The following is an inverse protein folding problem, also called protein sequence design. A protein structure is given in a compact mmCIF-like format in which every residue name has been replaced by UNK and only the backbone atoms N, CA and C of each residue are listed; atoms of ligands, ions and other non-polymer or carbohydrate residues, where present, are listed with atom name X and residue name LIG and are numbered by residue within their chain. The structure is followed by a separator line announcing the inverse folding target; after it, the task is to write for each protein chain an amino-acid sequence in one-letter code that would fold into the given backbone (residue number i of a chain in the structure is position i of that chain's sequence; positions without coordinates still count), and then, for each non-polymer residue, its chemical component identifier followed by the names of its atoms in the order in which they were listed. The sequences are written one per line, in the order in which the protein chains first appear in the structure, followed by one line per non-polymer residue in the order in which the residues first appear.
data_IF_007498985782
#
_entry.id   IF_007498985782
#
_cell.length_a   1.000
_cell.length_b   1.000
_cell.length_c   1.000
_cell.angle_alpha   90.00
_cell.angle_beta   90.00
_cell.angle_gamma   90.00
#
_symmetry.space_group_name_H-M   'P 1'
#
loop_
_entity.id
_entity.type
_entity.pdbx_description
1 polymer ?
#
# COMPACT_ATOMS: atom_id res chain seq x y z
N UNK A 1 -25.37 9.45 13.59
CA UNK A 1 -25.15 8.68 13.26
C UNK A 1 -24.32 8.16 11.53
N UNK A 2 -23.59 7.61 11.57
CA UNK A 2 -22.81 7.73 9.85
C UNK A 2 -23.89 6.48 9.42
N UNK A 3 -24.12 6.76 8.01
CA UNK A 3 -24.63 5.99 6.90
C UNK A 3 -23.91 5.17 6.82
N UNK A 4 -24.06 3.70 5.88
CA UNK A 4 -23.58 2.85 5.29
C UNK A 4 -23.27 2.85 3.53
N UNK A 5 -22.58 3.92 3.05
CA UNK A 5 -22.74 4.12 1.82
C UNK A 5 -22.35 3.10 0.44
N UNK A 6 -21.14 2.41 1.37
CA UNK A 6 -20.54 1.15 0.22
C UNK A 6 -19.61 0.49 1.22
N UNK A 7 -19.95 -1.17 1.11
CA UNK A 7 -19.65 -1.84 1.99
C UNK A 7 -18.61 -3.01 1.26
N UNK A 8 -17.55 -3.85 0.85
CA UNK A 8 -16.75 -5.20 0.29
C UNK A 8 -16.12 -5.88 1.51
N UNK A 9 -16.37 -7.33 1.49
CA UNK A 9 -16.54 -8.42 2.24
C UNK A 9 -15.50 -8.85 1.46
N UNK A 10 -13.82 -8.64 2.39
CA UNK A 10 -12.51 -9.19 1.41
C UNK A 10 -12.34 -10.68 1.79
N UNK A 11 -13.09 -11.05 3.54
CA UNK A 11 -13.04 -12.45 3.84
C UNK A 11 -11.49 -12.38 4.50
N UNK A 12 -10.80 -11.58 5.01
CA UNK A 12 -9.70 -11.57 5.84
C UNK A 12 -9.61 -9.99 6.43
N UNK A 13 -8.62 -9.92 7.16
CA UNK A 13 -8.35 -8.39 8.09
C UNK A 13 -7.88 -7.37 7.24
N UNK A 14 -8.54 -6.27 7.19
CA UNK A 14 -8.05 -5.39 6.35
C UNK A 14 -7.21 -4.51 7.35
N UNK A 15 -6.19 -3.92 6.72
CA UNK A 15 -5.27 -3.13 7.67
C UNK A 15 -5.50 -1.61 7.24
N UNK A 16 -5.33 -1.78 5.23
CA UNK A 16 -5.76 0.09 4.95
C UNK A 16 -6.78 -0.17 3.69
N UNK A 17 -7.29 0.81 3.22
CA UNK A 17 -7.84 1.11 2.14
C UNK A 17 -7.87 2.37 1.80
N UNK A 18 -7.75 2.38 0.50
CA UNK A 18 -7.80 3.78 0.15
C UNK A 18 -8.85 4.22 -1.30
N UNK A 19 -9.56 5.20 -1.29
CA UNK A 19 -10.35 5.23 -2.78
C UNK A 19 -9.33 5.82 -4.19
N UNK A 20 -9.10 5.06 -5.35
CA UNK A 20 -8.44 5.73 -6.07
C UNK A 20 -8.92 6.83 -6.48
N UNK A 21 -7.83 7.76 -7.59
CA UNK A 21 -8.50 8.59 -8.47
C UNK A 21 -9.76 8.18 -9.37
N UNK A 22 -9.36 6.97 -9.60
CA UNK A 22 -10.26 6.28 -10.73
C UNK A 22 -11.84 5.56 -10.19
N UNK A 23 -11.43 5.96 -8.99
CA UNK A 23 -13.06 5.78 -8.06
C UNK A 23 -13.26 4.12 -7.64
N UNK A 24 -12.49 3.53 -8.38
CA UNK A 24 -12.17 2.43 -7.50
C UNK A 24 -11.72 2.45 -5.86
N UNK A 25 -11.62 1.07 -4.97
CA UNK A 25 -11.07 0.69 -3.70
C UNK A 25 -9.81 0.01 -4.18
N UNK A 26 -8.69 0.33 -3.10
CA UNK A 26 -7.68 -0.10 -3.29
C UNK A 26 -7.18 -0.70 -1.66
N UNK A 27 -7.14 -1.82 -1.22
CA UNK A 27 -7.47 -2.74 -0.66
C UNK A 27 -6.22 -3.51 -0.02
N UNK A 28 -5.38 -3.21 1.04
CA UNK A 28 -4.35 -3.80 1.79
C UNK A 28 -5.06 -4.95 2.42
N UNK A 29 -4.85 -6.13 2.53
CA UNK A 29 -5.87 -7.15 3.20
C UNK A 29 -4.77 -7.65 4.33
N UNK A 30 -4.13 -6.99 4.63
CA UNK A 30 -3.30 -7.22 6.07
C UNK A 30 -2.67 -8.86 6.07
N UNK A 31 -3.31 -9.79 7.05
CA UNK A 31 -2.63 -11.21 7.02
C UNK A 31 -2.85 -12.18 6.01
N UNK A 32 -3.92 -11.61 5.20
CA UNK A 32 -4.32 -12.55 3.65
C UNK A 32 -3.07 -11.98 2.64
N UNK A 33 -2.26 -11.29 2.87
CA UNK A 33 -0.81 -11.08 2.28
C UNK A 33 -1.37 -10.78 0.78
N UNK A 34 -2.23 -9.68 0.13
CA UNK A 34 -2.80 -9.51 -0.93
C UNK A 34 -3.38 -7.90 -0.69
N UNK A 35 -3.11 -7.92 -2.01
CA UNK A 35 -3.47 -6.11 -2.60
C UNK A 35 -4.32 -6.05 -3.77
N UNK A 36 -5.73 -5.72 -3.10
CA UNK A 36 -7.03 -5.72 -3.93
C UNK A 36 -7.35 -4.58 -4.63
N UNK A 37 -7.40 -4.64 -5.91
CA UNK A 37 -8.91 -3.71 -6.55
C UNK A 37 -10.10 -3.52 -6.70
N UNK A 38 -11.20 -3.03 -6.37
CA UNK A 38 -12.54 -2.96 -6.11
C UNK A 38 -12.91 -1.88 -6.67
N UNK A 39 -13.78 -2.27 -7.73
CA UNK A 39 -15.28 -1.39 -8.57
C UNK A 39 -15.90 -1.33 -7.27
N UNK A 40 -16.68 0.11 -7.96
CA UNK A 40 -17.63 0.39 -7.00
C UNK A 40 -18.80 -0.51 -7.55
N UNK A 41 -19.12 -1.69 -8.03
CA UNK A 41 -19.94 -2.61 -8.37
C UNK A 41 -19.63 -4.01 -7.97
N UNK A 42 -18.29 -3.60 -6.80
CA UNK A 42 -17.74 -4.51 -6.31
C UNK A 42 -16.92 -5.98 -6.90
N UNK A 43 -16.48 -5.54 -8.08
CA UNK A 43 -15.78 -6.51 -8.90
C UNK A 43 -14.74 -6.01 -8.78
N UNK A 44 -13.82 -7.19 -8.73
CA UNK A 44 -12.49 -7.47 -8.40
C UNK A 44 -11.48 -7.02 -10.23
N UNK A 45 -10.81 -5.79 -10.36
CA UNK A 45 -10.35 -5.87 -10.93
C UNK A 45 -8.68 -5.65 -11.54
N UNK A 46 -8.11 -6.06 -10.12
CA UNK A 46 -6.24 -5.79 -10.30
C UNK A 46 -6.16 -6.80 -8.58
N UNK A 47 -4.94 -7.45 -8.50
CA UNK A 47 -4.82 -8.41 -7.43
C UNK A 47 -3.38 -8.36 -7.50
N UNK A 48 -2.81 -8.97 -6.50
CA UNK A 48 -0.87 -9.47 -6.03
C UNK A 48 -1.57 -10.16 -4.97
N UNK A 49 -0.80 -11.25 -5.02
CA UNK A 49 -1.17 -12.15 -3.97
C UNK A 49 -0.09 -13.13 -3.18
N UNK A 50 0.47 -13.05 -2.11
CA UNK A 50 1.47 -14.28 -2.04
C UNK A 50 2.91 -13.23 -2.27
N UNK A 51 3.00 -13.00 -3.61
CA UNK A 51 4.26 -12.71 -4.00
C UNK A 51 3.71 -11.66 -5.12
N UNK A 52 4.69 -10.52 -5.53
CA UNK A 52 4.93 -9.78 -6.51
C UNK A 52 5.11 -10.79 -7.69
N UNK A 53 4.14 -10.37 -9.18
CA UNK A 53 4.95 -11.01 -10.17
C UNK A 53 6.40 -10.83 -10.79
N UNK A 54 7.20 -11.97 -11.07
CA UNK A 54 8.16 -11.28 -11.51
C UNK A 54 9.21 -11.57 -10.69
N UNK A 55 9.49 -11.03 -10.27
CA UNK A 55 10.11 -10.66 -8.36
C UNK A 55 10.07 -11.98 -7.62
N UNK A 56 11.04 -11.58 -6.94
CA UNK A 56 11.47 -12.40 -5.63
C UNK A 56 10.81 -12.01 -4.09
N UNK A 57 9.62 -10.89 -4.45
CA UNK A 57 9.20 -10.18 -2.90
C UNK A 57 7.81 -10.71 -2.86
N UNK A 58 7.95 -11.57 -1.81
CA UNK A 58 6.79 -12.16 -1.06
C UNK A 58 6.19 -11.26 0.17
N UNK A 59 4.61 -11.55 0.08
CA UNK A 59 4.09 -10.59 0.82
C UNK A 59 3.80 -10.85 2.20
N UNK A 60 4.07 -9.95 3.38
CA UNK A 60 3.91 -10.54 4.68
C UNK A 60 2.22 -9.69 4.90
N UNK A 61 2.55 -8.99 6.16
CA UNK A 61 1.78 -8.45 6.49
C UNK A 61 1.19 -6.91 5.61
N UNK A 62 0.25 -7.00 4.67
CA UNK A 62 -0.40 -5.49 3.67
C UNK A 62 -0.60 -4.96 4.65
N UNK A 63 0.04 -3.15 4.36
CA UNK A 63 -0.41 -2.11 5.18
C UNK A 63 -0.54 -1.53 4.97
N UNK A 64 -0.22 0.24 5.01
CA UNK A 64 -0.45 1.30 4.01
C UNK A 64 -0.57 1.74 2.75
N UNK A 65 -1.10 2.02 2.10
CA UNK A 65 -1.58 2.34 0.36
C UNK A 65 -1.32 3.42 0.36
N UNK A 66 -0.63 4.26 -1.02
CA UNK A 66 -0.50 5.18 -1.18
C UNK A 66 -0.67 5.83 -2.65
N UNK A 67 -1.68 6.29 -3.08
CA UNK A 67 -1.76 6.61 -4.92
C UNK A 67 -0.72 7.59 -4.91
N UNK A 68 0.61 7.47 -6.36
CA UNK A 68 0.93 8.65 -7.17
C UNK A 68 0.32 9.32 -8.01
N UNK A 69 1.00 10.71 -8.11
CA UNK A 69 0.59 11.67 -9.03
C UNK A 69 0.40 11.08 -10.55
N UNK A 70 1.36 10.13 -11.12
CA UNK A 70 1.76 8.75 -11.70
C UNK A 70 0.85 7.70 -12.06
N UNK A 71 0.10 7.59 -10.99
CA UNK A 71 -1.02 6.23 -10.79
C UNK A 71 -0.42 5.03 -10.01
N UNK A 72 0.85 4.86 -10.32
CA UNK A 72 1.96 3.78 -9.41
C UNK A 72 1.19 4.24 -7.98
N UNK A 73 1.54 2.67 -7.36
CA UNK A 73 0.97 2.56 -6.04
C UNK A 73 2.17 2.30 -5.01
N UNK A 74 2.23 3.15 -3.70
CA UNK A 74 3.23 2.85 -2.69
C UNK A 74 3.01 1.81 -1.85
N UNK A 75 2.72 0.66 -1.62
CA UNK A 75 2.53 -0.29 -0.46
C UNK A 75 3.69 -0.96 0.92
N UNK A 76 3.25 -0.53 1.84
CA UNK A 76 3.72 -1.22 3.09
C UNK A 76 3.71 -2.68 2.87
N UNK A 77 4.73 -3.70 2.73
CA UNK A 77 4.61 -4.78 3.33
C UNK A 77 5.72 -5.06 4.76
N UNK A 78 4.92 -4.78 5.61
CA UNK A 78 5.48 -5.07 7.12
C UNK A 78 5.54 -6.29 7.39
N UNK A 79 6.01 -7.46 8.20
CA UNK A 79 6.53 -8.39 8.82
C UNK A 79 6.59 -9.31 7.64
N UNK A 80 7.20 -9.04 6.89
CA UNK A 80 8.01 -9.93 5.22
C UNK A 80 9.30 -10.19 5.93
N UNK A 81 10.13 -9.91 6.50
CA UNK A 81 11.40 -10.10 6.88
C UNK A 81 12.19 -10.16 6.25
N UNK A 82 13.34 -10.21 6.10
CA UNK A 82 14.79 -9.46 6.16
C UNK A 82 15.28 -9.66 4.65
N UNK A 83 14.80 -10.10 4.14
CA UNK A 83 14.79 -10.48 2.48
C UNK A 83 13.81 -9.71 1.44
N UNK A 84 12.76 -8.79 2.08
CA UNK A 84 11.51 -8.34 1.38
C UNK A 84 11.79 -6.80 1.67
N UNK A 85 11.46 -6.09 0.83
CA UNK A 85 11.77 -4.63 0.74
C UNK A 85 10.13 -4.12 1.79
N UNK A 86 10.49 -3.14 2.43
CA UNK A 86 9.23 -2.29 3.92
C UNK A 86 7.92 -1.97 3.09
N UNK A 87 8.48 -1.30 1.77
CA UNK A 87 7.02 -0.54 0.86
C UNK A 87 8.22 -0.76 -0.27
N UNK A 88 7.23 -0.83 -1.20
CA UNK A 88 8.10 -0.84 -3.04
C UNK A 88 6.57 -0.21 -3.11
N UNK A 89 7.03 0.85 -4.56
CA UNK A 89 6.19 1.05 -5.53
C UNK A 89 5.97 0.00 -6.88
N UNK A 90 4.31 -0.07 -6.74
CA UNK A 90 4.25 -0.67 -8.01
C UNK A 90 3.69 -0.30 -9.13
N UNK A 91 3.94 -0.52 -10.39
CA UNK A 91 2.77 0.26 -11.25
C UNK A 91 1.44 -0.90 -11.88
N UNK A 92 0.92 -0.26 -12.33
CA UNK A 92 -0.40 -1.15 -12.97
C UNK A 92 0.36 -2.63 -13.67
N UNK A 93 1.16 -2.46 -14.11
CA UNK A 93 1.22 -3.52 -15.01
C UNK A 93 2.19 -4.80 -13.93
N UNK A 94 2.02 -4.43 -12.37
CA UNK A 94 2.92 -4.61 -11.48
C UNK A 94 4.31 -5.04 -11.38
N UNK A 95 4.70 -4.01 -12.28
CA UNK A 95 6.51 -4.12 -12.13
C UNK A 95 7.14 -3.24 -10.78
N UNK A 96 7.67 -3.59 -10.25
CA UNK A 96 8.09 -2.52 -9.39
C UNK A 96 9.45 -1.79 -9.45
N UNK A 97 9.34 -0.43 -9.43
CA UNK A 97 10.25 0.43 -9.76
C UNK A 97 10.88 1.31 -8.86
N UNK A 98 10.51 1.07 -7.33
CA UNK A 98 10.96 1.68 -6.12
C UNK A 98 10.79 0.31 -4.90
N UNK A 99 11.74 0.66 -4.06
CA UNK A 99 12.30 -0.31 -3.21
C UNK A 99 12.60 0.49 -1.80
N UNK A 100 11.87 0.28 -0.82
CA UNK A 100 12.40 0.60 0.86
C UNK A 100 12.59 -0.18 1.08
N UNK A 101 13.66 -0.73 1.12
CA UNK A 101 14.68 -2.00 1.98
C UNK A 101 15.31 -1.56 2.90
N UNK A 102 15.39 -0.77 3.61
CA UNK A 102 16.35 -0.58 4.88
C UNK A 102 16.16 -1.21 6.44
N UNK A 103 16.02 -2.58 5.99
CA UNK A 103 15.87 -3.05 7.51
C UNK A 103 16.77 -2.53 8.99
N UNK A 104 17.61 -2.45 8.66
CA UNK A 104 18.54 -2.15 10.02
C UNK A 104 18.03 -0.59 10.38
N UNK A 105 17.09 -0.31 10.04
CA UNK A 105 16.50 1.06 10.11
C UNK A 105 15.21 1.01 10.78
N UNK A 106 14.54 0.56 10.07
CA UNK A 106 13.02 -0.29 10.86
C UNK A 106 12.57 -1.73 11.15
N UNK A 107 13.74 -2.51 10.97
CA UNK A 107 13.09 -3.80 10.58
C UNK A 107 12.15 -4.51 10.35
N UNK A 108 11.52 -5.14 11.29
CA UNK A 108 10.13 -5.81 10.41
C UNK A 108 8.91 -4.96 11.02
N UNK A 109 8.85 -3.92 11.47
CA UNK A 109 8.11 -2.91 12.17
C UNK A 109 7.75 -1.53 11.73
N UNK A 110 7.26 -2.00 10.04
CA UNK A 110 6.83 -1.00 9.87
C UNK A 110 5.59 0.15 9.06
N UNK A 111 4.46 -0.39 9.74
CA UNK A 111 3.06 -0.26 9.15
C UNK A 111 2.36 0.36 8.41
N UNK A 112 2.90 1.79 9.67
CA UNK A 112 1.95 2.86 8.98
C UNK A 112 3.42 4.22 8.43
N UNK A 113 3.03 4.86 7.23
CA UNK A 113 4.05 5.91 6.62
C UNK A 113 3.47 6.41 5.73
N UNK A 114 4.20 7.86 4.97
CA UNK A 114 3.31 8.69 4.29
C UNK A 114 4.97 9.04 3.50
N UNK A 115 4.58 9.09 2.09
CA UNK A 115 5.86 9.19 1.32
C UNK A 115 5.43 10.47 1.10
N UNK A 116 6.07 11.91 0.74
CA UNK A 116 6.06 13.08 0.98
C UNK A 116 6.79 14.05 -0.45
N UNK A 117 6.16 13.85 -1.55
CA UNK A 117 6.69 14.94 -2.59
C UNK A 117 7.76 16.30 -1.23
N UNK A 118 8.53 16.94 -2.14
CA UNK A 118 9.55 17.65 -2.25
C UNK A 118 8.62 19.06 -1.43
N UNK A 119 7.71 19.61 -1.65
CA UNK A 119 6.79 20.68 -1.43
C UNK A 119 6.04 19.92 -0.60
N UNK A 120 5.40 19.34 -0.07
CA UNK A 120 5.08 18.61 1.43
C UNK A 120 5.69 18.50 2.43
N UNK A 121 7.14 17.78 1.84
CA UNK A 121 7.78 17.63 3.24
C UNK A 121 8.81 19.18 3.38
N UNK A 122 8.60 20.22 2.68
CA UNK A 122 8.98 21.50 3.18
C UNK A 122 7.65 22.44 3.80
N UNK A 123 6.60 21.99 3.36
CA UNK A 123 5.71 21.89 4.77
C UNK A 123 5.40 21.68 5.66
N UNK A 124 5.54 20.44 6.37
CA UNK A 124 6.07 19.98 7.06
C UNK A 124 6.58 20.06 8.01
N UNK A 125 7.90 20.28 7.23
CA UNK A 125 9.29 20.77 8.25
C UNK A 125 9.05 22.46 8.27
N UNK A 126 8.23 23.51 7.84
CA UNK A 126 7.87 24.45 8.44
C UNK A 126 7.38 24.55 9.58
N UNK A 127 6.17 23.48 9.44
CA UNK A 127 5.07 23.74 10.41
C UNK A 127 5.75 23.06 12.12
N UNK A 128 6.58 22.15 12.13
CA UNK A 128 7.33 21.47 12.47
C UNK A 128 8.82 21.95 13.59
N UNK A 129 9.51 23.64 12.17
CA UNK A 129 9.61 24.41 12.46
C UNK A 129 9.85 24.59 14.62
N UNK A 130 10.49 25.01 15.25
CA UNK A 130 10.16 25.79 16.93
C UNK A 130 10.07 27.10 16.16
#
# INVERSE_FOLDING_TARGET
KGEVVWDYLIKTRVYGAIRLKNGNTLIASGSGKSIVEVTPEKKVVWEVKDQVPDTGIGLGWMTCLQELKNGNRIIGNCHAGDKNPQIFEITHDKKVVWEFDEWDLVGNGLACWQLLDGQQSALVRKKLAK
#
